data_IF_655366272303
#
_entry.id   IF_655366272303
#
_cell.length_a   1.000
_cell.length_b   1.000
_cell.length_c   1.000
_cell.angle_alpha   90.00
_cell.angle_beta   90.00
_cell.angle_gamma   90.00
#
_symmetry.space_group_name_H-M   'P 1'
#
loop_
_entity.id
_entity.type
_entity.pdbx_description
1 polymer ?
#
# COMPACT_ATOMS: atom_id res chain seq x y z
N UNK A 1 0.38 0.81 16.25
CA UNK A 1 -0.72 1.27 16.10
C UNK A 1 -1.16 0.53 14.38
N UNK A 2 -2.46 0.04 14.63
CA UNK A 2 -2.82 -0.40 12.95
C UNK A 2 -3.57 0.67 12.28
N UNK A 3 -3.75 1.07 10.91
CA UNK A 3 -3.99 1.98 10.15
C UNK A 3 -5.11 3.08 10.34
N UNK A 4 -5.70 2.15 10.75
CA UNK A 4 -6.86 2.69 11.34
C UNK A 4 -6.97 3.25 12.11
N UNK A 5 -6.37 2.73 13.43
CA UNK A 5 -6.38 4.04 14.71
C UNK A 5 -5.26 5.07 14.13
N UNK A 6 -4.49 4.86 13.39
CA UNK A 6 -3.52 6.44 13.07
C UNK A 6 -4.69 7.23 12.27
N UNK A 7 -5.51 6.96 11.71
CA UNK A 7 -6.39 7.82 10.25
C UNK A 7 -7.65 8.34 11.76
N UNK A 8 -8.35 7.44 12.72
CA UNK A 8 -8.85 8.15 13.92
C UNK A 8 -8.08 8.92 14.92
N UNK A 9 -6.74 8.91 14.83
CA UNK A 9 -5.62 10.02 16.10
C UNK A 9 -5.29 11.02 14.97
N UNK A 10 -5.17 11.11 13.65
CA UNK A 10 -5.17 12.58 12.70
C UNK A 10 -6.20 13.20 12.90
N UNK A 11 -7.96 12.35 12.96
CA UNK A 11 -8.96 13.15 12.56
C UNK A 11 -9.46 13.36 14.35
N UNK A 12 -8.47 13.59 15.35
CA UNK A 12 -9.10 13.59 16.69
C UNK A 12 -7.85 14.80 16.55
N UNK A 13 -6.88 14.78 16.35
CA UNK A 13 -5.37 15.70 16.34
C UNK A 13 -6.43 16.92 15.66
N UNK A 14 -6.65 16.86 14.05
CA UNK A 14 -7.52 18.10 13.11
C UNK A 14 -8.65 18.55 14.35
N UNK A 15 -9.30 18.11 14.94
CA UNK A 15 -10.48 18.23 15.53
C UNK A 15 -10.23 18.60 16.85
N UNK A 16 -8.57 18.55 17.49
CA UNK A 16 -8.29 19.76 18.47
C UNK A 16 -7.51 21.13 18.23
N UNK A 17 -6.89 20.70 17.18
CA UNK A 17 -6.68 21.93 16.32
C UNK A 17 -7.39 23.24 16.09
N UNK A 18 -8.48 22.63 15.25
CA UNK A 18 -9.67 23.43 15.34
C UNK A 18 -9.88 24.29 16.27
N UNK A 19 -10.13 24.23 17.80
CA UNK A 19 -10.63 24.87 18.33
C UNK A 19 -9.75 26.21 19.28
N UNK A 20 -10.71 27.19 19.16
CA UNK A 20 -9.99 28.44 19.76
C UNK A 20 -9.26 28.20 20.93
N UNK A 21 -9.88 27.65 21.76
CA UNK A 21 -8.83 27.75 23.12
C UNK A 21 -7.48 26.74 23.58
N UNK A 22 -7.17 26.52 21.76
CA UNK A 22 -5.74 25.65 21.73
C UNK A 22 -4.28 26.40 22.86
N UNK A 23 -3.80 26.23 22.95
CA UNK A 23 -2.46 26.71 23.55
C UNK A 23 -1.56 26.11 22.56
N UNK A 24 -0.43 27.21 22.38
CA UNK A 24 0.70 27.14 21.39
C UNK A 24 1.14 26.02 21.65
N UNK A 25 1.72 25.42 22.65
CA UNK A 25 2.57 24.30 23.20
C UNK A 25 1.64 23.02 22.92
N UNK A 26 0.46 23.30 22.68
CA UNK A 26 -0.59 21.81 22.79
C UNK A 26 -0.41 21.90 21.49
N UNK A 27 -0.82 23.08 20.34
CA UNK A 27 -0.96 22.77 19.30
C UNK A 27 0.30 22.34 18.48
N UNK A 28 1.54 22.86 18.72
CA UNK A 28 2.81 22.18 18.61
C UNK A 28 3.17 20.79 18.85
N UNK A 29 2.76 20.14 19.59
CA UNK A 29 2.95 18.55 20.40
C UNK A 29 2.14 17.92 19.21
N UNK A 30 0.58 18.39 18.92
CA UNK A 30 -0.44 17.50 18.26
C UNK A 30 0.25 17.96 16.81
N UNK A 31 0.81 19.17 16.11
CA UNK A 31 1.33 19.26 14.75
C UNK A 31 2.55 18.23 14.58
N UNK A 32 3.58 18.24 15.49
CA UNK A 32 4.48 17.15 15.63
C UNK A 32 3.95 15.33 15.52
N UNK A 33 2.88 15.64 16.36
CA UNK A 33 2.80 14.05 16.72
C UNK A 33 2.06 13.60 15.07
N UNK A 34 0.84 14.87 14.39
CA UNK A 34 0.17 14.22 13.24
C UNK A 34 1.32 14.78 12.09
N UNK A 35 2.44 15.29 12.04
CA UNK A 35 3.23 15.05 11.23
C UNK A 35 3.94 13.17 11.40
N UNK A 36 4.25 12.89 12.40
CA UNK A 36 4.75 11.27 12.68
C UNK A 36 3.86 10.38 12.07
N UNK A 37 2.35 10.70 12.49
CA UNK A 37 1.76 9.72 12.19
C UNK A 37 1.36 10.16 10.28
N UNK A 38 1.37 11.13 9.78
CA UNK A 38 1.05 11.14 8.31
C UNK A 38 2.31 9.85 7.72
N UNK A 39 3.90 10.38 7.99
CA UNK A 39 5.03 9.90 7.59
C UNK A 39 4.62 8.10 7.82
N UNK A 40 4.42 7.94 9.09
CA UNK A 40 4.16 6.57 9.40
C UNK A 40 2.89 5.93 8.37
N UNK A 41 2.21 6.48 8.49
CA UNK A 41 1.11 6.09 7.14
C UNK A 41 1.42 5.86 5.88
N UNK A 42 1.91 6.59 5.30
CA UNK A 42 3.01 6.66 4.01
C UNK A 42 3.81 6.08 3.92
N UNK A 43 4.27 5.15 4.69
CA UNK A 43 5.39 3.85 4.82
C UNK A 43 4.52 3.27 4.64
N UNK A 44 3.34 2.80 5.32
CA UNK A 44 2.88 1.20 5.42
C UNK A 44 2.03 1.53 4.03
N UNK A 45 1.42 2.62 3.57
CA UNK A 45 0.92 2.35 1.83
C UNK A 45 2.05 2.19 0.70
N UNK A 46 2.88 2.73 0.88
CA UNK A 46 4.16 2.27 0.19
C UNK A 46 4.34 0.98 -0.26
N UNK A 47 4.23 0.27 0.97
CA UNK A 47 4.80 -1.04 1.68
C UNK A 47 3.71 -1.82 0.88
N UNK A 48 2.39 -1.78 1.29
CA UNK A 48 1.35 -2.03 0.85
C UNK A 48 1.31 -2.09 -0.91
N UNK A 49 1.44 -0.93 -1.56
CA UNK A 49 1.71 -0.74 -2.73
C UNK A 49 2.61 -1.75 -3.47
N UNK A 50 3.61 -1.46 -2.99
CA UNK A 50 4.61 -3.01 -3.50
C UNK A 50 4.48 -4.18 -3.56
N UNK A 51 3.57 -4.42 -2.46
CA UNK A 51 2.86 -6.26 -2.41
C UNK A 51 2.04 -6.47 -2.99
N UNK A 52 1.44 -4.96 -3.86
CA UNK A 52 0.00 -5.15 -4.34
C UNK A 52 0.58 -5.73 -5.94
N UNK A 53 1.51 -4.37 -6.42
CA UNK A 53 2.42 -4.65 -7.50
C UNK A 53 2.85 -5.70 -7.83
N UNK A 54 3.67 -6.04 -7.07
CA UNK A 54 4.45 -7.70 -7.26
C UNK A 54 3.32 -8.68 -7.35
N UNK A 55 2.21 -8.90 -6.86
CA UNK A 55 1.32 -9.80 -6.43
C UNK A 55 0.56 -9.81 -8.27
N UNK A 56 0.35 -8.57 -8.17
CA UNK A 56 0.05 -8.34 -9.92
C UNK A 56 0.59 -8.59 -11.34
N UNK A 57 2.30 -8.46 -10.86
CA UNK A 57 3.17 -8.84 -12.05
C UNK A 57 3.04 -10.29 -11.75
N UNK A 58 3.44 -11.01 -10.84
CA UNK A 58 3.02 -12.84 -10.42
C UNK A 58 2.45 -13.05 -11.38
N UNK A 59 0.83 -12.90 -11.18
CA UNK A 59 -0.17 -13.50 -11.73
C UNK A 59 -0.04 -12.98 -13.73
N UNK A 60 0.40 -11.57 -14.31
CA UNK A 60 1.11 -11.61 -15.38
C UNK A 60 1.77 -12.67 -15.88
N UNK A 61 2.83 -12.97 -15.25
CA UNK A 61 3.67 -13.98 -15.55
C UNK A 61 3.52 -15.59 -15.63
N UNK A 62 2.71 -15.83 -14.62
CA UNK A 62 2.25 -16.92 -14.38
C UNK A 62 0.62 -17.08 -15.62
N UNK A 63 0.19 -16.16 -16.31
CA UNK A 63 -0.72 -16.11 -17.66
C UNK A 63 0.19 -16.16 -18.67
N UNK A 64 1.25 -15.73 -18.84
CA UNK A 64 2.53 -16.42 -19.85
C UNK A 64 2.71 -17.67 -19.44
N UNK A 65 3.02 -18.25 -18.88
CA UNK A 65 3.78 -19.33 -18.60
C UNK A 65 2.50 -20.77 -19.48
N UNK A 66 1.27 -20.14 -19.13
CA UNK A 66 0.36 -21.10 -19.24
C UNK A 66 -0.19 -20.75 -20.99
N UNK A 67 0.27 -19.74 -21.82
CA UNK A 67 0.03 -19.32 -23.21
C UNK A 67 0.81 -20.35 -23.84
N UNK A 68 2.09 -20.97 -23.54
CA UNK A 68 3.26 -21.49 -24.17
C UNK A 68 3.48 -22.98 -24.48
N UNK A 69 2.06 -24.06 -23.63
CA UNK A 69 2.46 -25.35 -23.81
C UNK A 69 1.67 -25.57 -25.19
N UNK A 70 1.50 -25.11 -26.38
CA UNK A 70 0.43 -26.03 -27.36
C UNK A 70 1.34 -25.82 -29.01
N UNK A 71 2.78 -26.10 -28.68
CA UNK A 71 3.06 -26.45 -30.09
C UNK A 71 4.32 -27.73 -30.42
N UNK A 72 4.72 -28.33 -29.28
CA UNK A 72 5.32 -29.59 -28.89
C UNK A 72 4.73 -30.66 -29.42
N UNK A 73 3.80 -31.15 -29.88
CA UNK A 73 2.96 -32.38 -30.38
C UNK A 73 2.96 -32.51 -31.84
N UNK A 74 3.58 -31.64 -32.85
CA UNK A 74 3.58 -31.63 -34.04
C UNK A 74 4.46 -32.28 -35.11
N UNK A 75 5.73 -32.54 -34.43
CA UNK A 75 6.65 -32.66 -34.72
C UNK A 75 7.39 -34.27 -34.48
N UNK A 76 6.41 -34.85 -34.09
CA UNK A 76 6.86 -36.63 -33.79
C UNK A 76 6.15 -37.44 -35.17
N UNK A 77 4.93 -37.14 -36.06
CA UNK A 77 5.04 -37.93 -37.23
C UNK A 77 5.22 -37.59 -38.34
N UNK A 78 6.24 -37.35 -38.67
CA UNK A 78 6.78 -36.79 -40.07
C UNK A 78 7.81 -37.94 -40.13
N UNK A 79 8.45 -38.66 -39.25
CA UNK A 79 8.98 -40.43 -39.55
C UNK A 79 7.72 -41.47 -39.79
N UNK A 80 7.71 -40.99 -41.00
CA UNK A 80 6.99 -42.66 -41.53
C UNK A 80 7.55 -42.54 -43.64
#
# INVERSE_FOLDING_TARGET
>A
MTFRQMMERLEAITARLEKEDLELEEGLRLFEEGVGLIREARERLTTAGARVEKLIGSLDEELKVEEFKLQELEKSEESK
#
